data_IF_990152897471
#
_entry.id   IF_990152897471
#
_cell.length_a   1.000
_cell.length_b   1.000
_cell.length_c   1.000
_cell.angle_alpha   90.00
_cell.angle_beta   90.00
_cell.angle_gamma   90.00
#
_symmetry.space_group_name_H-M   'P 1'
#
loop_
_entity.id
_entity.type
_entity.pdbx_description
1 polymer ?
#
# COMPACT_ATOMS: atom_id res chain seq x y z
N UNK A 1 1.79 -4.15 0.09
CA UNK A 1 3.49 -3.97 0.29
C UNK A 1 3.78 -2.62 0.81
N UNK A 2 3.17 -1.46 0.45
CA UNK A 2 4.10 0.05 0.63
C UNK A 2 3.35 0.17 2.10
N UNK A 3 1.87 -0.04 2.40
CA UNK A 3 1.48 0.34 3.83
C UNK A 3 1.89 -0.99 5.08
N UNK A 4 2.57 -2.13 4.49
CA UNK A 4 2.77 -2.95 5.22
C UNK A 4 4.10 -2.97 5.74
N UNK A 5 5.00 -2.71 4.67
CA UNK A 5 6.47 -3.31 4.51
C UNK A 5 7.41 -2.16 4.29
N UNK A 6 6.68 -0.99 3.92
CA UNK A 6 7.28 -0.35 3.47
C UNK A 6 7.97 0.49 1.96
N UNK A 7 7.96 -0.87 1.38
CA UNK A 7 8.14 -0.74 0.11
C UNK A 7 7.35 -0.57 -1.11
N UNK A 8 7.19 0.34 -2.20
CA UNK A 8 6.65 1.34 -2.91
C UNK A 8 7.14 0.82 -4.02
N UNK A 9 6.27 -0.07 -4.84
CA UNK A 9 6.32 -0.07 -6.30
C UNK A 9 5.06 0.22 -7.09
N UNK A 10 5.18 0.25 -8.25
CA UNK A 10 3.92 0.76 -9.75
C UNK A 10 3.17 -0.48 -9.36
N UNK A 11 1.87 -0.15 -10.46
CA UNK A 11 0.75 -1.52 -10.09
C UNK A 11 1.59 -2.96 -10.96
N UNK A 12 1.94 -2.50 -11.73
CA UNK A 12 2.55 -3.34 -12.93
C UNK A 12 3.68 -4.28 -11.75
N UNK A 13 5.02 -3.49 -11.35
CA UNK A 13 5.95 -4.06 -10.83
C UNK A 13 5.95 -4.79 -9.46
N UNK A 14 4.41 -4.71 -8.81
CA UNK A 14 3.97 -5.60 -7.86
C UNK A 14 2.80 -6.69 -7.84
N UNK A 15 2.70 -6.64 -9.60
CA UNK A 15 1.78 -8.06 -10.20
C UNK A 15 1.83 -8.99 -9.94
N UNK A 16 3.19 -9.74 -9.46
CA UNK A 16 4.02 -10.75 -8.97
C UNK A 16 3.31 -11.14 -7.49
N UNK A 17 3.61 -10.23 -6.31
CA UNK A 17 3.05 -10.46 -5.37
C UNK A 17 1.41 -10.41 -5.40
N UNK A 18 0.66 -9.90 -5.87
CA UNK A 18 -0.65 -9.86 -6.24
C UNK A 18 -0.92 -11.44 -6.86
N UNK A 19 -0.24 -12.22 -7.98
CA UNK A 19 -0.34 -13.26 -8.52
C UNK A 19 0.12 -14.61 -6.82
N UNK A 20 1.07 -14.29 -6.35
CA UNK A 20 1.61 -14.73 -4.94
C UNK A 20 0.53 -14.56 -3.81
N UNK A 21 -0.16 -14.01 -3.39
CA UNK A 21 -1.18 -13.48 -2.38
C UNK A 21 -2.96 -13.65 -2.98
N UNK A 22 -2.83 -14.23 -4.29
CA UNK A 22 -4.11 -15.14 -5.17
C UNK A 22 -3.72 -16.39 -4.58
N UNK A 23 -2.71 -16.64 -5.28
CA UNK A 23 -2.48 -18.50 -5.61
C UNK A 23 -2.51 -19.01 -4.30
N UNK A 24 -2.17 -18.04 -2.93
CA UNK A 24 -2.09 -18.74 -1.47
C UNK A 24 -3.83 -18.94 -0.91
N UNK A 25 -4.41 -17.80 -1.70
CA UNK A 25 -5.90 -18.18 -1.51
C UNK A 25 -6.87 -19.46 -1.91
N UNK A 26 -6.09 -20.02 -2.40
CA UNK A 26 -6.57 -21.45 -3.29
C UNK A 26 -6.64 -22.47 -2.33
N UNK A 27 -7.43 -23.56 -2.29
CA UNK A 27 -7.72 -24.75 -1.52
C UNK A 27 -5.77 -25.42 -1.33
N UNK A 28 -5.69 -25.73 -0.92
CA UNK A 28 -4.08 -26.75 -0.83
C UNK A 28 -3.12 -26.12 -1.12
N UNK A 29 -2.52 -24.47 -1.05
CA UNK A 29 -1.94 -24.06 -1.33
C UNK A 29 -0.69 -24.03 -0.02
N UNK A 30 0.15 -24.48 -0.09
CA UNK A 30 1.19 -24.78 0.69
C UNK A 30 2.63 -24.24 0.30
N UNK A 31 3.13 -23.51 1.04
CA UNK A 31 4.23 -23.31 1.36
C UNK A 31 5.32 -22.69 2.34
N UNK A 32 4.72 -23.70 3.02
CA UNK A 32 5.26 -24.36 4.46
C UNK A 32 7.22 -24.79 4.25
N UNK A 33 7.74 -24.12 4.53
CA UNK A 33 9.30 -24.01 4.27
C UNK A 33 10.32 -23.78 3.11
N UNK A 34 9.69 -22.92 2.51
CA UNK A 34 9.56 -22.45 1.30
C UNK A 34 9.95 -21.24 1.11
N UNK A 35 10.88 -20.80 0.61
CA UNK A 35 11.59 -19.50 0.36
C UNK A 35 11.60 -18.82 -0.63
N UNK A 36 10.47 -17.82 -1.09
CA UNK A 36 9.69 -17.10 -2.34
C UNK A 36 10.68 -15.92 -2.35
N UNK A 37 11.14 -15.22 -3.75
CA UNK A 37 11.70 -14.28 -4.09
C UNK A 37 10.77 -13.92 -5.17
N UNK A 38 9.82 -12.11 -4.74
CA UNK A 38 8.89 -11.30 -5.24
C UNK A 38 10.16 -10.15 -5.96
N UNK A 39 10.29 -9.93 -7.11
CA UNK A 39 10.29 -9.41 -8.02
C UNK A 39 10.02 -7.71 -7.81
N UNK A 40 10.14 -6.78 -7.42
CA UNK A 40 9.36 -5.62 -7.86
C UNK A 40 10.74 -4.91 -8.67
N UNK A 41 9.68 -5.04 -9.98
CA UNK A 41 10.56 -4.05 -11.77
C UNK A 41 9.95 -3.00 -11.46
N UNK A 42 9.67 -2.24 -10.43
CA UNK A 42 9.14 -0.67 -10.96
C UNK A 42 8.94 -0.26 -9.46
N UNK A 43 9.71 1.44 -9.60
CA UNK A 43 9.29 2.30 -8.52
C UNK A 43 7.78 2.63 -8.47
N UNK A 44 7.36 3.05 -7.34
CA UNK A 44 5.99 3.77 -7.37
C UNK A 44 6.10 4.68 -7.92
N UNK A 45 7.16 5.68 -8.07
CA UNK A 45 6.86 6.95 -8.93
C UNK A 45 6.69 7.23 -10.10
N UNK A 46 7.03 5.94 -10.59
CA UNK A 46 6.51 5.46 -12.20
C UNK A 46 5.22 5.98 -12.43
N UNK A 47 4.10 5.72 -11.33
CA UNK A 47 2.84 5.32 -11.66
C UNK A 47 2.00 6.18 -9.99
N UNK A 48 2.54 7.98 -10.05
CA UNK A 48 2.11 8.30 -8.86
C UNK A 48 0.67 8.49 -8.88
N UNK A 49 -0.36 8.41 -10.26
CA UNK A 49 -1.15 8.82 -10.44
C UNK A 49 -2.33 7.40 -9.55
N UNK A 50 -1.92 6.41 -9.66
CA UNK A 50 -2.79 5.09 -9.49
C UNK A 50 -2.22 5.28 -7.95
N UNK A 51 -0.99 5.83 -7.31
CA UNK A 51 -0.67 5.82 -6.29
C UNK A 51 -2.07 6.76 -5.24
N UNK A 52 -1.85 7.80 -5.88
CA UNK A 52 -3.15 9.18 -5.55
C UNK A 52 -4.38 8.13 -5.28
N UNK A 53 -4.62 7.57 -6.71
CA UNK A 53 -6.23 7.06 -6.16
C UNK A 53 -6.64 5.87 -5.17
N UNK A 54 -5.24 5.39 -5.17
CA UNK A 54 -5.63 4.57 -4.14
C UNK A 54 -5.29 5.01 -2.41
N UNK A 55 -4.99 6.13 -2.62
CA UNK A 55 -5.10 6.55 -1.02
C UNK A 55 -5.96 7.58 -0.45
N UNK A 56 -6.43 7.85 0.75
CA UNK A 56 -7.77 8.50 1.19
C UNK A 56 -7.24 9.95 0.63
N UNK A 57 -8.19 10.88 0.38
CA UNK A 57 -7.73 11.97 -0.01
C UNK A 57 -7.11 12.49 1.74
N UNK A 58 -6.60 13.28 1.60
CA UNK A 58 -6.44 14.05 2.78
C UNK A 58 -7.43 14.99 3.54
N UNK A 59 -7.98 15.23 4.88
CA UNK A 59 -8.64 16.17 4.85
C UNK A 59 -7.69 17.68 5.18
N UNK A 60 -8.98 18.66 4.05
CA UNK A 60 -8.42 20.14 4.12
C UNK A 60 -8.93 20.55 5.81
N UNK A 61 -7.81 21.66 6.34
CA UNK A 61 -7.50 21.86 7.77
C UNK A 61 -7.31 23.31 7.41
N UNK A 62 -7.57 24.29 8.22
CA UNK A 62 -7.18 25.42 8.60
C UNK A 62 -6.04 25.70 8.73
N UNK A 63 -4.73 26.30 8.68
CA UNK A 63 -3.44 26.34 9.25
C UNK A 63 -3.14 27.09 10.38
N UNK A 64 -3.55 26.20 11.65
CA UNK A 64 -3.20 26.26 12.91
C UNK A 64 -3.05 25.02 13.54
N UNK A 65 -2.58 24.94 14.50
CA UNK A 65 -2.41 23.83 15.48
C UNK A 65 -3.62 23.16 16.04
N UNK A 66 -4.33 23.80 16.53
CA UNK A 66 -5.73 23.79 16.99
C UNK A 66 -6.72 22.81 15.85
N UNK A 67 -6.28 23.15 14.71
CA UNK A 67 -7.26 22.29 13.30
C UNK A 67 -6.78 21.07 13.15
N UNK A 68 -5.02 20.78 13.69
CA UNK A 68 -4.16 19.61 13.39
C UNK A 68 -4.58 18.88 14.75
N UNK A 69 -4.28 19.49 16.05
CA UNK A 69 -5.17 18.79 17.15
C UNK A 69 -6.20 18.16 16.91
N UNK A 70 -7.11 18.80 16.24
CA UNK A 70 -8.52 17.81 15.91
C UNK A 70 -8.76 16.44 15.53
N UNK A 71 -7.88 16.52 14.68
CA UNK A 71 -7.24 15.27 13.53
C UNK A 71 -7.74 13.87 14.25
N UNK A 72 -8.30 12.69 14.09
CA UNK A 72 -7.93 11.39 14.71
C UNK A 72 -6.33 11.03 14.38
N UNK A 73 -6.48 9.93 15.05
CA UNK A 73 -4.89 9.03 15.16
C UNK A 73 -4.35 8.51 14.08
N UNK A 74 -4.92 8.76 12.67
CA UNK A 74 -5.61 7.92 11.34
C UNK A 74 -5.12 9.29 10.23
N UNK A 75 -5.07 10.37 11.35
CA UNK A 75 -4.83 11.64 10.71
C UNK A 75 -6.33 12.28 9.68
N UNK A 76 -7.50 11.23 9.86
CA UNK A 76 -9.17 11.57 9.56
C UNK A 76 -9.35 12.42 10.63
N UNK A 77 -10.65 13.65 9.83
CA UNK A 77 -11.41 14.05 10.99
C UNK A 77 -12.47 13.10 11.62
N UNK A 78 -12.44 13.94 12.97
CA UNK A 78 -13.61 12.61 14.11
C UNK A 78 -14.88 12.63 13.65
#
# INVERSE_FOLDING_TARGET
>A
LAQREGVFGEPAGVASLAGLHKMLRQPGAELAGERIVVLVTGNGLKDVDSAIRSAPEPPRIDPNPAALDALGPDGLLA
#
